data_IF_755762461151
#
_entry.id   IF_755762461151
#
_cell.length_a   1.000
_cell.length_b   1.000
_cell.length_c   1.000
_cell.angle_alpha   90.00
_cell.angle_beta   90.00
_cell.angle_gamma   90.00
#
_symmetry.space_group_name_H-M   'P 1'
#
loop_
_entity.id
_entity.type
_entity.pdbx_description
1 polymer ?
#
# COMPACT_ATOMS: atom_id res chain seq x y z
N UNK A 1 -20.65 17.76 18.19
CA UNK A 1 -20.55 17.62 17.64
C UNK A 1 -20.51 17.15 16.94
N UNK A 2 -20.51 17.34 16.81
CA UNK A 2 -20.06 16.97 16.22
C UNK A 2 -20.15 17.09 15.44
N UNK A 3 -19.47 16.72 15.03
CA UNK A 3 -20.00 17.33 14.15
C UNK A 3 -19.47 16.98 13.27
N UNK A 4 -20.16 17.41 13.25
CA UNK A 4 -20.59 17.34 12.01
C UNK A 4 -20.09 16.77 10.88
N UNK A 5 -20.21 17.03 11.26
CA UNK A 5 -20.09 17.45 10.41
C UNK A 5 -19.89 17.38 9.74
N UNK A 6 -19.26 17.27 9.26
CA UNK A 6 -18.52 17.76 8.49
C UNK A 6 -18.30 17.44 7.48
N UNK A 7 -18.23 17.07 6.75
CA UNK A 7 -17.86 16.34 6.49
C UNK A 7 -17.28 16.89 5.03
N UNK A 8 -17.02 17.84 5.04
CA UNK A 8 -16.67 17.86 4.10
C UNK A 8 -15.81 17.81 3.85
N UNK A 9 -15.28 18.07 4.40
CA UNK A 9 -13.99 18.18 3.83
C UNK A 9 -13.06 17.18 4.22
N UNK A 10 -13.24 17.29 4.35
CA UNK A 10 -12.91 16.61 4.45
C UNK A 10 -12.07 16.12 4.03
N UNK A 11 -12.06 16.10 3.30
CA UNK A 11 -11.25 15.73 2.86
C UNK A 11 -10.66 15.98 2.49
N UNK A 12 -10.32 15.33 2.72
CA UNK A 12 -9.56 15.89 2.25
C UNK A 12 -8.33 15.38 2.57
N UNK A 13 -7.88 15.70 2.81
CA UNK A 13 -7.05 15.53 3.27
C UNK A 13 -6.45 14.80 3.85
N UNK A 14 -6.20 14.74 3.85
CA UNK A 14 -5.73 14.12 4.93
C UNK A 14 -5.17 13.89 4.99
N UNK A 15 -4.13 13.83 5.29
CA UNK A 15 -3.04 14.11 5.33
C UNK A 15 -2.93 13.76 6.04
N UNK A 16 -2.20 13.57 6.10
CA UNK A 16 -1.48 13.51 7.18
C UNK A 16 -1.72 13.68 8.17
N UNK A 17 -2.57 14.13 8.38
CA UNK A 17 -3.35 14.64 9.63
C UNK A 17 -3.78 13.50 10.35
N UNK A 18 -4.17 12.26 9.38
CA UNK A 18 -4.87 11.47 10.10
C UNK A 18 -3.88 10.60 10.02
N UNK A 19 -3.39 10.41 11.53
CA UNK A 19 -2.37 9.79 12.05
C UNK A 19 -3.05 8.57 11.72
N UNK A 20 -2.32 7.69 10.87
CA UNK A 20 -2.24 6.02 10.83
C UNK A 20 -1.72 5.45 11.74
N UNK A 21 -2.02 4.91 12.61
CA UNK A 21 -1.30 4.48 13.35
C UNK A 21 -0.31 2.90 13.27
N UNK A 22 -1.00 2.41 11.91
CA UNK A 22 -0.68 1.18 11.54
C UNK A 22 0.00 1.02 10.13
N UNK A 23 1.17 0.42 10.11
CA UNK A 23 1.96 0.48 8.23
C UNK A 23 2.05 -1.01 8.54
N UNK A 24 1.64 -1.75 7.04
CA UNK A 24 1.68 -2.97 6.69
C UNK A 24 2.17 -2.66 5.62
N UNK A 25 3.99 -3.34 5.17
CA UNK A 25 3.90 -3.66 4.10
C UNK A 25 3.56 -5.48 3.74
N UNK A 26 3.67 -4.94 2.21
CA UNK A 26 2.89 -6.33 1.01
C UNK A 26 3.83 -6.84 0.56
N UNK A 27 4.43 -7.88 0.33
CA UNK A 27 5.18 -8.69 -0.44
C UNK A 27 4.14 -9.51 -1.29
N UNK A 28 3.58 -8.96 -2.19
CA UNK A 28 2.79 -9.65 -3.39
C UNK A 28 3.24 -10.48 -4.41
N UNK A 29 2.52 -12.28 -3.73
CA UNK A 29 2.64 -13.01 -4.85
C UNK A 29 1.87 -13.65 -5.04
N UNK A 30 1.90 -14.67 -6.90
CA UNK A 30 1.09 -14.97 -7.49
C UNK A 30 -0.01 -15.61 -6.46
N UNK A 31 0.04 -16.41 -5.74
CA UNK A 31 -0.88 -17.00 -4.57
C UNK A 31 -1.16 -16.91 -3.83
N UNK A 32 0.29 -16.76 -2.71
CA UNK A 32 0.17 -16.00 -1.44
C UNK A 32 0.81 -14.70 -1.58
N UNK A 33 0.44 -13.79 -0.59
CA UNK A 33 0.98 -12.64 -0.19
C UNK A 33 1.13 -12.51 0.75
N UNK A 34 2.50 -12.31 1.17
CA UNK A 34 3.18 -12.43 2.86
C UNK A 34 2.64 -10.89 3.39
N UNK A 35 2.72 -10.28 4.57
CA UNK A 35 2.34 -8.76 5.13
C UNK A 35 3.39 -8.82 6.13
N UNK A 36 3.57 -7.50 6.50
CA UNK A 36 4.37 -7.43 7.97
C UNK A 36 3.66 -5.86 8.50
N UNK A 37 2.99 -6.38 9.92
CA UNK A 37 2.36 -4.92 10.51
C UNK A 37 3.25 -4.69 11.97
N UNK A 38 3.18 -2.72 11.76
CA UNK A 38 4.45 -2.37 12.72
C UNK A 38 3.13 -1.44 13.38
N UNK A 39 3.57 -1.41 14.51
CA UNK A 39 2.77 0.39 15.33
C UNK A 39 3.67 1.07 14.79
N UNK A 40 2.99 2.48 15.73
CA UNK A 40 3.24 3.43 15.71
C UNK A 40 5.13 3.32 15.86
N UNK A 41 5.40 2.90 16.43
CA UNK A 41 7.07 2.80 17.29
C UNK A 41 7.83 2.32 16.32
N UNK A 42 7.27 1.85 15.49
CA UNK A 42 8.14 0.50 14.63
C UNK A 42 8.02 -0.53 14.96
N UNK A 43 7.16 -1.24 15.69
CA UNK A 43 7.32 -2.94 16.31
C UNK A 43 6.72 -3.70 16.23
N UNK A 44 6.97 -4.61 15.44
CA UNK A 44 6.52 -5.29 14.48
C UNK A 44 5.36 -6.37 15.69
N UNK A 45 4.07 -5.82 15.09
CA UNK A 45 3.16 -6.34 15.55
C UNK A 45 2.22 -8.28 14.86
N UNK A 46 3.12 -7.96 13.85
CA UNK A 46 2.61 -9.63 13.58
C UNK A 46 2.58 -10.02 11.78
N UNK A 47 3.14 -11.15 11.83
CA UNK A 47 3.21 -11.03 10.30
C UNK A 47 2.74 -12.47 10.53
N UNK A 48 2.60 -12.34 8.69
CA UNK A 48 1.59 -13.32 7.68
C UNK A 48 1.26 -13.28 6.57
N UNK A 49 0.30 -14.45 6.30
CA UNK A 49 0.27 -14.26 5.04
C UNK A 49 -1.10 -14.35 4.54
N UNK A 50 -1.63 -14.24 3.13
CA UNK A 50 -3.19 -14.11 2.91
C UNK A 50 -3.19 -14.65 1.40
N UNK A 51 -4.03 -15.33 0.72
CA UNK A 51 -4.44 -15.81 -0.87
C UNK A 51 -4.44 -14.41 -1.26
N UNK A 52 -3.90 -14.55 -2.38
CA UNK A 52 -3.55 -13.13 -3.40
C UNK A 52 -4.78 -13.19 -4.74
N UNK A 53 -6.08 -13.48 -3.68
CA UNK A 53 -7.70 -13.13 -4.07
C UNK A 53 -8.27 -12.46 -3.52
N UNK A 54 -9.44 -11.66 -4.45
CA UNK A 54 -10.34 -10.63 -3.98
C UNK A 54 -10.81 -11.30 -2.47
N UNK A 55 -11.45 -12.60 -2.07
CA UNK A 55 -11.34 -13.14 -0.80
C UNK A 55 -10.79 -12.83 0.19
N UNK A 56 -9.57 -13.19 0.22
CA UNK A 56 -8.15 -13.17 0.69
C UNK A 56 -7.79 -11.80 0.98
N UNK A 57 -8.15 -10.82 0.38
CA UNK A 57 -7.98 -9.57 0.35
C UNK A 57 -8.70 -8.79 1.64
N UNK A 58 -9.94 -9.24 1.27
CA UNK A 58 -11.01 -9.01 2.29
C UNK A 58 -10.97 -9.37 3.24
N UNK A 59 -10.68 -10.81 3.56
CA UNK A 59 -10.36 -11.59 4.41
C UNK A 59 -9.82 -10.80 5.54
N UNK A 60 -8.38 -10.59 5.10
CA UNK A 60 -7.09 -9.96 5.77
C UNK A 60 -7.73 -8.64 6.52
N UNK A 61 -7.72 -7.35 5.47
CA UNK A 61 -8.00 -6.24 5.25
C UNK A 61 -9.51 -5.64 6.00
N UNK A 62 -11.05 -6.58 5.81
CA UNK A 62 -11.79 -6.00 6.09
C UNK A 62 -12.06 -5.14 7.53
N UNK A 63 -11.74 -5.84 8.23
CA UNK A 63 -12.15 -5.75 9.56
C UNK A 63 -11.03 -4.67 9.99
N UNK A 64 -9.77 -4.61 9.76
CA UNK A 64 -8.78 -3.93 10.18
C UNK A 64 -8.75 -2.35 10.40
N UNK A 65 -8.82 -1.76 11.29
CA UNK A 65 -8.33 -0.34 11.31
C UNK A 65 -7.62 0.46 10.65
N UNK A 66 -8.23 1.62 10.05
CA UNK A 66 -7.87 2.19 8.84
C UNK A 66 -6.03 1.89 9.48
N UNK A 67 -5.47 1.31 8.20
CA UNK A 67 -3.72 1.40 8.18
C UNK A 67 -3.21 1.78 6.98
N UNK A 68 -2.01 2.10 6.78
CA UNK A 68 -1.54 2.52 5.96
C UNK A 68 -0.64 0.98 5.46
N UNK A 69 -1.18 1.07 3.97
CA UNK A 69 -0.77 -0.42 3.15
C UNK A 69 0.31 -0.07 2.45
N UNK A 70 1.54 -0.45 2.44
CA UNK A 70 2.48 -0.12 1.43
C UNK A 70 2.81 -1.46 0.62
N UNK A 71 2.88 -1.68 -1.40
CA UNK A 71 3.57 -2.55 -1.94
C UNK A 71 4.30 -2.51 -3.10
N UNK A 72 4.75 -3.08 -3.27
CA UNK A 72 5.94 -2.83 -4.76
C UNK A 72 4.70 -2.80 -5.86
N UNK A 73 5.09 -1.99 -6.63
CA UNK A 73 4.24 -2.17 -8.50
C UNK A 73 4.57 -3.80 -9.09
N UNK A 74 3.44 -4.54 -9.38
CA UNK A 74 4.01 -5.91 -9.53
C UNK A 74 2.31 -5.96 -10.61
N UNK A 75 2.21 -7.34 -10.87
CA UNK A 75 1.23 -8.09 -11.82
C UNK A 75 0.14 -7.41 -10.83
N UNK A 76 -0.05 -7.61 -9.99
CA UNK A 76 -1.33 -7.73 -9.15
C UNK A 76 -1.45 -6.13 -8.55
N UNK A 77 -0.87 -5.46 -8.41
CA UNK A 77 -1.13 -4.24 -7.47
C UNK A 77 -1.94 -3.47 -7.93
N UNK A 78 -1.98 -3.55 -9.27
CA UNK A 78 -3.62 -2.22 -9.48
C UNK A 78 -5.02 -2.89 -8.35
N UNK A 79 -5.20 -4.31 -8.54
CA UNK A 79 -6.35 -4.88 -8.57
C UNK A 79 -6.85 -4.95 -6.69
N UNK A 80 -4.86 -5.36 -6.60
CA UNK A 80 -4.66 -5.45 -4.72
C UNK A 80 -5.18 -3.76 -4.06
N UNK A 81 -4.44 -3.16 -4.62
CA UNK A 81 -4.43 -1.55 -4.26
C UNK A 81 -6.17 -0.85 -4.12
N UNK A 82 -6.44 -0.81 -5.03
CA UNK A 82 -7.78 -0.44 -5.62
C UNK A 82 -8.71 -1.17 -4.47
N UNK A 83 -8.61 -2.80 -4.07
CA UNK A 83 -9.29 -3.22 -3.08
C UNK A 83 -9.33 -2.59 -1.87
N UNK A 84 -8.11 -3.06 -1.43
CA UNK A 84 -7.72 -2.49 -0.30
C UNK A 84 -8.19 -0.88 0.13
N UNK A 85 -7.68 0.27 -0.45
CA UNK A 85 -8.56 1.33 -0.67
C UNK A 85 -9.58 1.53 -0.81
N UNK A 86 -10.42 0.73 -1.16
CA UNK A 86 -11.79 0.46 -0.76
C UNK A 86 -12.42 -0.13 0.63
N UNK A 87 -11.60 -0.47 1.11
CA UNK A 87 -12.13 -0.88 2.65
C UNK A 87 -11.43 -0.07 3.50
N UNK A 88 -10.78 1.22 2.80
CA UNK A 88 -10.75 2.30 4.12
C UNK A 88 -9.28 2.65 3.97
N UNK A 89 -8.68 1.79 3.84
CA UNK A 89 -7.12 1.70 3.80
C UNK A 89 -6.48 3.12 3.12
N UNK A 90 -5.09 3.72 3.75
CA UNK A 90 -4.15 4.48 2.80
C UNK A 90 -3.35 3.74 1.77
N UNK A 91 -3.30 3.40 0.38
CA UNK A 91 -2.58 2.40 0.03
C UNK A 91 -1.46 3.41 -0.70
N UNK A 92 -0.36 3.47 -0.73
CA UNK A 92 1.10 3.03 -1.54
C UNK A 92 1.28 2.48 -2.13
N UNK A 93 1.53 2.50 -3.49
CA UNK A 93 2.21 1.32 -4.31
C UNK A 93 3.73 1.95 -4.53
N UNK A 94 4.49 1.39 -4.69
CA UNK A 94 5.83 1.79 -4.59
C UNK A 94 6.92 1.60 -5.67
N UNK A 95 7.62 2.57 -5.75
CA UNK A 95 8.63 2.06 -7.29
C UNK A 95 9.45 0.99 -6.70
N UNK A 96 9.82 0.08 -7.28
CA UNK A 96 10.61 -0.98 -7.23
C UNK A 96 11.82 -0.31 -7.71
N UNK A 97 12.34 0.18 -8.61
CA UNK A 97 14.00 0.96 -8.47
C UNK A 97 14.29 1.65 -7.24
N UNK A 98 13.20 2.55 -6.80
CA UNK A 98 13.56 3.52 -5.76
C UNK A 98 13.71 3.01 -4.52
N UNK A 99 12.87 1.81 -4.30
CA UNK A 99 12.99 0.70 -3.20
C UNK A 99 14.30 -0.10 -2.91
N UNK A 100 14.78 -0.61 -4.30
CA UNK A 100 16.27 -1.17 -4.09
C UNK A 100 17.31 -0.12 -3.89
N UNK A 101 17.24 1.19 -4.24
CA UNK A 101 17.41 2.41 -4.60
C UNK A 101 17.93 2.53 -2.66
N UNK A 102 17.06 2.46 -2.11
CA UNK A 102 17.35 3.06 -0.88
C UNK A 102 17.63 2.13 -0.29
N UNK A 103 17.11 0.63 -0.35
CA UNK A 103 18.05 -0.05 0.49
C UNK A 103 19.68 -0.68 0.24
N UNK A 104 20.25 -0.09 -0.76
CA UNK A 104 21.77 -0.06 -0.98
C UNK A 104 21.72 -1.59 -1.11
N UNK A 105 20.93 -2.15 -1.89
CA UNK A 105 21.08 -3.80 -1.98
C UNK A 105 21.85 -3.85 -3.21
N UNK A 106 22.79 -4.60 -3.47
CA UNK A 106 23.98 -5.04 -4.61
C UNK A 106 23.43 -5.77 -4.98
N UNK A 107 23.20 -7.11 -4.15
CA UNK A 107 22.98 -8.55 -4.34
C UNK A 107 21.63 -8.87 -4.41
N UNK A 108 21.73 -9.93 -6.20
CA UNK A 108 20.60 -10.20 -6.80
C UNK A 108 19.59 -10.73 -5.33
N UNK A 109 19.85 -11.40 -4.30
CA UNK A 109 19.69 -12.22 -3.44
C UNK A 109 18.88 -11.37 -2.34
N UNK A 110 19.40 -10.21 -2.50
CA UNK A 110 18.71 -9.44 -1.55
C UNK A 110 17.13 -8.94 -1.81
N UNK A 111 16.51 -9.33 -1.17
CA UNK A 111 14.99 -8.90 -2.10
C UNK A 111 14.17 -8.06 -0.63
N UNK A 112 13.34 -7.04 -1.15
CA UNK A 112 12.85 -6.27 -0.59
C UNK A 112 11.65 -7.23 -0.05
N UNK A 113 11.45 -7.34 0.95
CA UNK A 113 10.69 -7.91 1.17
C UNK A 113 9.37 -7.08 2.23
N UNK A 114 8.45 -7.65 2.55
CA UNK A 114 6.85 -7.16 3.32
C UNK A 114 7.33 -6.13 4.91
N UNK A 115 8.65 -6.87 5.35
CA UNK A 115 9.04 -5.73 6.29
C UNK A 115 9.64 -4.49 5.86
N UNK A 116 11.11 -5.04 5.17
CA UNK A 116 11.09 -3.27 4.42
C UNK A 116 10.35 -2.33 4.40
N UNK A 117 9.28 -2.97 3.42
CA UNK A 117 8.34 -2.10 2.46
C UNK A 117 7.79 -1.18 4.13
N UNK A 118 6.98 -2.29 4.72
CA UNK A 118 6.75 -1.55 5.76
C UNK A 118 7.32 -0.64 6.87
N UNK A 119 8.81 -0.62 6.93
CA UNK A 119 9.36 0.62 8.03
C UNK A 119 9.66 1.55 7.08
N UNK A 120 10.11 1.57 5.68
CA UNK A 120 9.79 2.63 4.78
C UNK A 120 8.86 3.49 4.65
N UNK A 121 7.74 3.06 4.32
CA UNK A 121 6.72 3.58 4.40
C UNK A 121 6.02 3.89 5.59
N UNK A 122 6.89 3.79 6.32
CA UNK A 122 6.35 4.10 8.27
C UNK A 122 6.87 5.71 8.17
N UNK A 123 8.38 5.12 7.81
CA UNK A 123 9.51 6.68 8.19
C UNK A 123 8.77 7.83 7.46
N UNK A 124 8.79 7.31 5.91
CA UNK A 124 8.49 8.77 4.82
C UNK A 124 7.97 7.76 3.71
N UNK A 125 6.24 8.25 3.46
CA UNK A 125 5.92 7.15 2.25
C UNK A 125 6.58 8.19 0.72
N UNK A 126 6.78 9.16 1.29
CA UNK A 126 6.97 10.23 -0.22
C UNK A 126 8.61 9.61 -0.61
N UNK A 127 9.45 8.95 -0.04
CA UNK A 127 10.58 8.21 0.09
C UNK A 127 10.64 6.91 -0.73
N UNK A 128 9.51 6.15 -1.22
CA UNK A 128 8.85 5.23 -1.76
C UNK A 128 8.89 5.41 -3.39
N UNK A 129 8.56 6.52 -3.48
CA UNK A 129 8.36 7.31 -4.81
C UNK A 129 6.80 6.53 -5.57
N UNK A 130 6.16 7.25 -4.59
CA UNK A 130 4.88 5.83 -4.71
C UNK A 130 4.36 6.76 -6.15
N UNK A 131 4.05 5.46 -6.68
CA UNK A 131 2.93 5.84 -8.03
C UNK A 131 1.74 5.64 -7.71
N UNK A 132 1.18 6.19 -9.32
CA UNK A 132 -0.35 6.35 -9.63
C UNK A 132 -0.83 5.44 -10.66
N UNK A 133 -1.42 4.30 -10.22
CA UNK A 133 -2.48 3.55 -11.28
C UNK A 133 -2.92 4.42 -11.80
N UNK A 134 -3.49 4.20 -13.58
CA UNK A 134 -4.04 4.70 -14.39
C UNK A 134 -5.62 3.86 -14.02
N UNK A 135 -6.38 4.67 -14.44
CA UNK A 135 -7.61 3.71 -14.35
C UNK A 135 -7.82 3.49 -15.77
N UNK A 136 -9.10 2.23 -16.15
CA UNK A 136 -9.27 1.88 -17.27
C UNK A 136 -9.76 2.62 -17.72
N UNK A 137 -10.32 3.56 -17.69
CA UNK A 137 -10.73 4.40 -18.94
C UNK A 137 -9.43 5.88 -19.32
N UNK A 138 -8.76 5.59 -18.03
CA UNK A 138 -7.35 6.59 -18.36
C UNK A 138 -6.70 5.45 -19.06
N UNK A 139 -6.46 4.52 -19.06
CA UNK A 139 -5.71 3.23 -19.72
C UNK A 139 -5.86 3.46 -21.51
N UNK A 140 -7.68 3.58 -21.27
CA UNK A 140 -8.00 2.96 -22.87
C UNK A 140 -7.74 4.30 -23.53
N UNK A 141 -8.08 5.44 -23.14
CA UNK A 141 -7.10 6.88 -23.94
C UNK A 141 -6.04 7.08 -24.27
N UNK A 142 -4.78 6.64 -23.64
CA UNK A 142 -3.97 6.65 -23.81
C UNK A 142 -3.43 5.56 -24.94
N UNK A 143 -3.87 4.54 -25.33
CA UNK A 143 -4.54 3.48 -26.14
C UNK A 143 -4.97 4.23 -27.79
N UNK A 144 -5.77 4.83 -27.25
CA UNK A 144 -6.57 5.55 -28.30
C UNK A 144 -5.42 6.79 -29.31
N UNK A 145 -4.79 7.10 -28.17
CA UNK A 145 -4.08 8.56 -28.85
C UNK A 145 -2.68 7.94 -29.29
N UNK A 146 -2.45 6.73 -29.01
CA UNK A 146 -0.89 6.15 -29.52
C UNK A 146 -1.22 5.21 -30.74
N UNK A 147 -2.26 4.86 -31.00
CA UNK A 147 -3.25 4.13 -32.42
C UNK A 147 -3.31 5.25 -33.36
#
# INVERSE_FOLDING_TARGET
MRMKSHPQYFISKPRRSSKVGITIGIDLGDIWSHYCTLNEDGEVLDRGRFRTTPSGVDKRFRDLERARVAMETGTHSIWVSEQIQELGHEVIVANVRELRAISHSDRKSDKVDAEKIARYARLDPEILRPIAHRTVAQQETLTLVRA
#
